data_IF_761101086895
#
_entry.id   IF_761101086895
#
_cell.length_a   1.000
_cell.length_b   1.000
_cell.length_c   1.000
_cell.angle_alpha   90.00
_cell.angle_beta   90.00
_cell.angle_gamma   90.00
#
_symmetry.space_group_name_H-M   'P 1'
#
loop_
_entity.id
_entity.type
_entity.pdbx_description
1 polymer ?
#
# COMPACT_ATOMS: atom_id res chain seq x y z
N UNK A 1 18.73 54.27 32.37
CA UNK A 1 19.18 53.78 31.00
C UNK A 1 19.25 52.80 31.14
N UNK A 2 18.30 51.99 30.77
CA UNK A 2 18.25 50.74 29.95
C UNK A 2 18.94 50.51 28.62
N UNK A 3 19.61 49.39 27.95
CA UNK A 3 18.43 48.55 27.34
C UNK A 3 18.57 47.19 27.24
N UNK A 4 18.01 46.15 27.09
CA UNK A 4 17.72 45.14 26.28
C UNK A 4 17.79 44.31 26.39
N UNK A 5 16.97 42.89 27.12
CA UNK A 5 16.63 41.90 27.23
C UNK A 5 16.73 41.32 26.08
N UNK A 6 17.86 39.89 25.37
CA UNK A 6 17.84 39.02 24.71
C UNK A 6 16.32 38.46 24.18
N UNK A 7 15.75 38.56 22.87
CA UNK A 7 14.35 38.00 22.45
C UNK A 7 14.39 36.61 22.38
N UNK A 8 14.58 35.72 23.58
CA UNK A 8 14.17 34.72 23.61
C UNK A 8 13.33 34.06 21.79
N UNK A 9 14.40 32.97 21.27
CA UNK A 9 13.86 33.30 19.55
C UNK A 9 12.27 31.94 20.24
N UNK A 10 11.37 32.79 19.63
CA UNK A 10 10.14 32.01 19.92
C UNK A 10 9.90 31.25 18.83
N UNK A 11 10.44 29.69 19.53
CA UNK A 11 10.43 28.71 18.73
C UNK A 11 9.26 28.10 18.96
N UNK A 12 8.08 28.84 17.86
CA UNK A 12 6.86 28.03 18.34
C UNK A 12 6.66 26.47 18.86
N UNK A 13 6.23 26.33 19.82
CA UNK A 13 6.19 25.05 20.47
C UNK A 13 5.58 24.05 19.06
N UNK A 14 6.30 22.75 19.13
CA UNK A 14 5.98 21.51 18.75
C UNK A 14 4.72 22.10 18.83
N UNK A 15 3.83 21.62 17.54
CA UNK A 15 2.54 21.91 17.84
C UNK A 15 2.14 20.79 18.61
N UNK A 16 1.20 21.19 19.49
CA UNK A 16 0.78 19.77 20.38
C UNK A 16 -0.50 18.90 18.96
N UNK A 17 0.12 18.64 17.90
CA UNK A 17 -1.08 17.50 18.01
C UNK A 17 -1.73 16.48 18.55
N UNK A 18 -3.39 16.99 18.77
CA UNK A 18 -4.16 15.67 19.07
C UNK A 18 -3.50 14.91 17.67
N UNK A 19 -3.22 13.57 18.09
CA UNK A 19 -3.43 13.14 17.35
C UNK A 19 -4.67 11.84 16.96
N UNK A 20 -5.36 12.81 16.41
CA UNK A 20 -6.56 12.78 15.65
C UNK A 20 -5.68 11.76 14.75
N UNK A 21 -6.28 10.59 14.84
CA UNK A 21 -6.51 9.06 13.68
C UNK A 21 -6.50 9.80 12.22
N UNK A 22 -7.16 10.89 12.18
CA UNK A 22 -7.14 11.52 10.75
C UNK A 22 -5.44 12.05 10.47
N UNK A 23 -4.60 12.30 11.61
CA UNK A 23 -3.22 12.81 11.06
C UNK A 23 -2.63 11.65 10.72
N UNK A 24 -2.44 10.46 11.27
CA UNK A 24 -2.02 9.33 11.18
C UNK A 24 -2.52 8.77 9.81
N UNK A 25 -3.62 9.02 9.27
CA UNK A 25 -3.84 8.30 8.20
C UNK A 25 -3.29 9.56 6.94
N UNK A 26 -3.45 10.31 7.47
CA UNK A 26 -2.72 11.59 5.88
C UNK A 26 -1.03 11.49 5.68
N UNK A 27 -0.51 11.18 7.31
CA UNK A 27 1.12 10.98 7.02
C UNK A 27 1.23 9.81 6.45
N UNK A 28 0.25 8.91 7.09
CA UNK A 28 0.54 7.29 5.69
C UNK A 28 -0.06 6.89 4.48
N UNK A 29 -0.83 7.98 4.18
CA UNK A 29 -1.20 8.21 2.60
C UNK A 29 -0.14 9.16 1.57
N UNK A 30 0.40 10.21 2.49
CA UNK A 30 1.59 10.93 1.70
C UNK A 30 2.80 9.64 1.41
N UNK A 31 3.21 8.59 2.07
CA UNK A 31 4.29 7.66 2.02
C UNK A 31 4.00 6.97 1.29
N UNK A 32 2.64 6.33 0.87
CA UNK A 32 2.23 5.11 0.54
C UNK A 32 2.40 4.77 -0.72
N UNK A 33 1.95 5.70 -1.83
CA UNK A 33 2.95 5.99 -3.12
C UNK A 33 4.20 5.04 -3.00
N UNK A 34 5.14 6.22 -2.84
CA UNK A 34 6.80 5.95 -2.85
C UNK A 34 7.40 4.72 -1.97
N UNK A 35 6.18 4.04 -1.13
CA UNK A 35 6.45 2.77 -0.46
C UNK A 35 6.26 1.87 -1.65
N UNK A 36 4.56 1.59 -2.10
CA UNK A 36 4.44 0.90 -3.08
C UNK A 36 4.92 1.10 -4.27
N UNK A 37 5.77 1.87 -4.68
CA UNK A 37 7.08 1.87 -6.09
C UNK A 37 7.62 0.99 -5.64
N UNK A 38 8.10 1.50 -4.33
CA UNK A 38 9.53 0.96 -4.31
C UNK A 38 9.45 -0.54 -4.00
N UNK A 39 8.58 -0.97 -3.56
CA UNK A 39 8.06 -2.56 -2.90
C UNK A 39 7.81 -2.88 -4.77
N UNK A 40 7.24 -2.61 -5.29
CA UNK A 40 7.06 -3.53 -6.95
C UNK A 40 8.30 -3.08 -7.51
N UNK A 41 9.23 -2.32 -7.21
CA UNK A 41 10.36 -2.27 -7.93
C UNK A 41 11.29 -3.05 -7.55
N UNK A 42 11.17 -3.39 -6.03
CA UNK A 42 12.22 -4.75 -5.24
C UNK A 42 11.55 -5.94 -5.69
N UNK A 43 10.74 -6.16 -5.67
CA UNK A 43 10.12 -7.73 -6.39
C UNK A 43 10.44 -7.78 -7.53
N UNK A 44 10.29 -6.73 -8.50
CA UNK A 44 10.53 -7.06 -9.62
C UNK A 44 12.22 -7.57 -10.27
N UNK A 45 12.72 -6.83 -9.39
CA UNK A 45 14.29 -7.00 -9.33
C UNK A 45 15.16 -7.92 -8.96
N UNK A 46 14.65 -8.23 -7.73
CA UNK A 46 14.98 -9.60 -6.97
C UNK A 46 14.48 -11.11 -6.62
N UNK A 47 15.92 -11.80 -7.19
CA UNK A 47 15.23 -13.42 -7.62
C UNK A 47 15.90 -13.79 -6.13
N UNK A 48 15.80 -12.75 -5.24
CA UNK A 48 16.21 -13.80 -3.56
C UNK A 48 15.14 -13.98 -3.31
N UNK A 49 14.66 -15.36 -3.13
CA UNK A 49 13.24 -15.79 -2.25
C UNK A 49 13.20 -15.17 -0.70
N UNK A 50 14.22 -14.93 0.04
CA UNK A 50 13.72 -14.28 1.25
C UNK A 50 13.48 -12.79 1.00
N UNK A 51 13.84 -12.12 0.00
CA UNK A 51 13.29 -10.77 -0.54
C UNK A 51 11.77 -10.47 -0.38
N UNK A 52 11.65 -11.66 -1.57
CA UNK A 52 10.37 -11.80 -1.66
C UNK A 52 9.73 -12.18 -1.35
N UNK A 53 9.70 -12.59 0.16
CA UNK A 53 8.51 -13.27 1.11
C UNK A 53 8.67 -11.79 1.82
N UNK A 54 9.99 -11.03 1.84
CA UNK A 54 9.46 -10.23 3.08
C UNK A 54 8.94 -8.61 2.06
N UNK A 55 9.09 -8.71 0.84
CA UNK A 55 7.87 -8.25 0.06
C UNK A 55 6.78 -8.33 0.00
N UNK A 56 6.40 -9.64 0.21
CA UNK A 56 5.14 -9.81 0.34
C UNK A 56 4.35 -9.57 1.19
N UNK A 57 4.95 -9.61 2.90
CA UNK A 57 4.51 -9.38 3.99
C UNK A 57 4.33 -7.86 4.29
N UNK A 58 5.61 -6.92 3.75
CA UNK A 58 5.12 -5.83 3.36
C UNK A 58 3.79 -5.48 2.51
N UNK A 59 3.54 -6.34 2.11
CA UNK A 59 3.13 -5.62 0.76
C UNK A 59 1.38 -6.03 1.89
N UNK A 60 1.10 -6.98 2.52
CA UNK A 60 -0.23 -6.91 3.89
C UNK A 60 0.28 -6.01 4.66
N UNK A 61 1.12 -5.65 5.07
CA UNK A 61 1.22 -4.84 6.14
C UNK A 61 0.69 -3.23 5.86
N UNK A 62 1.00 -2.86 4.31
CA UNK A 62 0.35 -1.61 3.82
C UNK A 62 -0.89 -1.77 3.29
N UNK A 63 -1.43 -3.06 3.36
CA UNK A 63 -2.71 -3.71 3.00
C UNK A 63 -3.82 -3.18 4.30
N UNK A 64 -3.22 -3.96 5.55
CA UNK A 64 -3.71 -3.69 6.69
C UNK A 64 -3.85 -2.12 7.31
N UNK A 65 -3.04 -1.38 7.04
CA UNK A 65 -3.11 0.33 7.10
C UNK A 65 -4.22 0.67 6.11
N UNK A 66 -4.30 0.53 4.91
CA UNK A 66 -4.81 1.19 4.12
C UNK A 66 -6.27 0.64 3.87
N UNK A 67 -6.72 -0.46 4.45
CA UNK A 67 -8.40 -0.99 4.83
C UNK A 67 -8.69 0.32 5.62
N UNK A 68 -8.41 0.93 6.28
CA UNK A 68 -9.22 1.95 7.49
C UNK A 68 -9.33 3.19 6.73
N UNK A 69 -9.89 3.34 5.75
CA UNK A 69 -10.70 4.47 4.63
C UNK A 69 -9.29 5.19 3.95
N UNK A 70 -8.33 4.14 3.06
CA UNK A 70 -7.26 4.70 2.02
C UNK A 70 -7.73 3.77 1.07
N UNK A 71 -8.96 3.60 0.37
CA UNK A 71 -9.33 2.72 -0.97
C UNK A 71 -8.55 3.13 -1.88
N UNK A 72 -7.97 4.27 -2.07
CA UNK A 72 -6.84 4.61 -3.64
C UNK A 72 -5.54 3.91 -3.09
N UNK A 73 -5.10 4.03 -2.18
CA UNK A 73 -4.17 3.24 -1.83
C UNK A 73 -4.07 1.89 -1.87
N UNK A 74 -5.42 1.01 -1.53
CA UNK A 74 -5.59 -0.32 -1.85
C UNK A 74 -5.47 -0.23 -3.05
N UNK A 75 -6.06 0.23 -3.92
CA UNK A 75 -5.95 -0.07 -5.16
C UNK A 75 -4.96 0.18 -5.73
N UNK A 76 -4.18 1.29 -5.58
CA UNK A 76 -2.79 1.36 -6.38
C UNK A 76 -1.74 0.21 -5.81
N UNK A 77 -1.69 -0.37 -4.63
CA UNK A 77 -1.21 -1.08 -4.17
C UNK A 77 -1.65 -2.66 -5.01
N UNK A 78 -2.70 -3.35 -5.38
CA UNK A 78 -3.67 -4.13 -6.02
C UNK A 78 -2.98 -3.88 -7.50
N UNK A 79 -2.93 -2.52 -7.84
CA UNK A 79 -2.60 -2.12 -9.29
C UNK A 79 -1.29 -2.36 -9.57
N UNK A 80 -0.33 -2.40 -8.36
CA UNK A 80 0.80 -2.17 -8.85
C UNK A 80 1.42 -3.78 -8.54
N UNK A 81 0.62 -4.75 -7.66
CA UNK A 81 1.42 -5.92 -8.26
C UNK A 81 0.46 -6.96 -8.85
N UNK A 82 -0.41 -6.71 -9.37
CA UNK A 82 -1.14 -7.16 -11.00
C UNK A 82 -0.55 -7.46 -11.57
N UNK A 83 0.53 -7.10 -12.21
CA UNK A 83 1.15 -6.85 -13.33
C UNK A 83 2.45 -8.14 -13.01
N UNK A 84 2.55 -8.40 -12.02
CA UNK A 84 3.39 -9.85 -11.37
C UNK A 84 2.68 -10.86 -12.05
N UNK A 85 1.44 -11.08 -11.73
CA UNK A 85 0.40 -12.12 -11.79
C UNK A 85 0.45 -13.65 -13.38
N UNK A 86 1.00 -12.14 -14.15
CA UNK A 86 0.93 -13.17 -15.60
C UNK A 86 -0.84 -12.64 -16.52
N UNK A 87 -1.26 -13.00 -15.31
CA UNK A 87 -3.09 -12.79 -15.49
C UNK A 87 -3.46 -11.84 -16.41
N UNK A 88 -2.40 -11.06 -16.84
CA UNK A 88 -3.20 -9.42 -17.54
C UNK A 88 -2.87 -9.73 -18.98
N UNK A 89 -1.97 -10.67 -19.28
CA UNK A 89 -1.65 -10.71 -21.03
C UNK A 89 -3.03 -11.87 -21.49
N UNK A 90 -3.98 -10.94 -21.59
CA UNK A 90 -5.45 -11.83 -22.47
C UNK A 90 -5.08 -12.55 -23.96
N UNK A 91 -3.62 -12.78 -24.29
CA UNK A 91 -2.98 -13.43 -25.17
C UNK A 91 -2.30 -14.87 -24.97
N UNK A 92 -1.99 -15.30 -23.47
CA UNK A 92 -1.31 -16.37 -22.87
C UNK A 92 -2.45 -17.08 -23.28
N UNK A 93 -2.23 -18.36 -23.37
CA UNK A 93 -2.87 -19.76 -23.53
C UNK A 93 -2.15 -19.90 -21.74
N UNK A 94 -3.41 -20.99 -21.35
CA UNK A 94 -3.48 -21.73 -20.23
C UNK A 94 -2.21 -22.57 -19.76
N UNK A 95 -1.75 -23.13 -20.68
CA UNK A 95 -0.23 -23.91 -20.89
C UNK A 95 0.94 -23.21 -20.56
N UNK A 96 0.94 -21.48 -21.24
CA UNK A 96 2.26 -20.59 -21.06
C UNK A 96 2.13 -19.85 -19.58
N UNK A 97 0.87 -19.92 -19.20
CA UNK A 97 0.54 -19.26 -17.76
C UNK A 97 0.94 -20.23 -16.78
N UNK A 98 0.72 -21.70 -16.72
CA UNK A 98 0.73 -22.86 -16.08
C UNK A 98 2.35 -22.76 -16.35
N UNK A 99 2.92 -22.50 -17.40
CA UNK A 99 4.59 -22.68 -17.49
C UNK A 99 4.95 -21.73 -16.64
N UNK A 100 4.54 -20.67 -16.58
CA UNK A 100 5.30 -19.33 -15.64
C UNK A 100 5.04 -19.58 -14.22
N UNK A 101 3.85 -19.98 -14.28
CA UNK A 101 3.91 -20.62 -12.31
C UNK A 101 4.85 -21.50 -12.01
N UNK A 102 4.96 -22.63 -12.82
CA UNK A 102 5.94 -23.26 -12.30
C UNK A 102 7.18 -23.34 -12.48
N UNK A 103 7.74 -22.33 -13.53
CA UNK A 103 9.14 -22.23 -13.43
C UNK A 103 9.67 -20.67 -12.86
N UNK A 104 8.76 -20.29 -12.27
CA UNK A 104 9.29 -18.92 -11.70
C UNK A 104 8.08 -18.65 -10.45
N UNK A 105 8.31 -17.79 -8.92
CA UNK A 105 8.24 -17.45 -7.96
C UNK A 105 7.13 -16.51 -7.94
N UNK A 106 7.88 -15.58 -8.81
CA UNK A 106 7.19 -14.17 -8.68
C UNK A 106 5.66 -14.36 -8.68
N UNK A 107 5.23 -15.02 -10.11
CA UNK A 107 3.95 -14.70 -10.02
C UNK A 107 2.83 -15.83 -8.95
N UNK A 108 3.52 -16.94 -8.69
CA UNK A 108 2.36 -17.67 -7.87
C UNK A 108 2.44 -16.54 -6.84
N UNK A 109 3.58 -16.20 -6.00
CA UNK A 109 3.06 -14.80 -5.00
C UNK A 109 2.29 -13.70 -5.21
N UNK A 110 2.93 -13.06 -5.99
CA UNK A 110 2.40 -12.23 -6.01
C UNK A 110 0.33 -12.26 -6.61
N UNK A 111 0.36 -13.44 -7.16
CA UNK A 111 -1.00 -13.90 -7.82
C UNK A 111 -1.67 -14.38 -5.85
N UNK A 112 -0.99 -15.12 -5.59
CA UNK A 112 -1.75 -14.88 -3.98
C UNK A 112 -1.61 -14.62 -2.98
N UNK A 113 -0.62 -13.09 -2.73
CA UNK A 113 -1.05 -11.99 -1.97
C UNK A 113 -1.76 -11.25 -2.85
N UNK A 114 -2.44 -10.40 -3.76
CA UNK A 114 -2.65 -9.77 -4.44
C UNK A 114 -4.78 -10.46 -4.67
N UNK A 115 -4.83 -11.81 -4.86
CA UNK A 115 -6.25 -12.30 -4.45
C UNK A 115 -6.33 -12.70 -2.65
N UNK A 116 -5.44 -12.63 -1.90
CA UNK A 116 -5.65 -12.72 -0.72
C UNK A 116 -6.07 -11.19 -0.07
N UNK A 117 -5.26 -10.26 -0.30
CA UNK A 117 -5.57 -8.83 -0.10
C UNK A 117 -7.32 -8.75 -0.82
N UNK A 118 -7.17 -8.95 -1.77
CA UNK A 118 -8.32 -8.80 -2.55
C UNK A 118 -9.76 -9.05 -1.53
N UNK A 119 -9.89 -10.02 -1.54
CA UNK A 119 -10.56 -10.96 -0.68
C UNK A 119 -10.41 -11.09 0.77
N UNK A 120 -9.73 -10.05 1.88
CA UNK A 120 -9.66 -10.21 2.46
C UNK A 120 -10.17 -8.56 2.90
N UNK A 121 -9.82 -7.77 2.46
CA UNK A 121 -10.41 -6.41 2.25
C UNK A 121 -11.69 -5.67 1.10
N UNK A 122 -12.43 -6.93 0.90
CA UNK A 122 -13.40 -6.81 0.18
C UNK A 122 -14.07 -5.79 0.59
N UNK A 123 -14.19 -5.34 1.84
CA UNK A 123 -15.55 -4.37 2.18
C UNK A 123 -14.77 -3.18 1.74
N UNK A 124 -13.70 -3.07 2.26
CA UNK A 124 -12.97 -2.09 2.06
C UNK A 124 -12.85 -1.25 0.39
N UNK A 125 -13.14 -2.52 -0.48
CA UNK A 125 -13.04 -2.05 -1.87
C UNK A 125 -14.29 -1.78 -2.31
N UNK A 126 -15.16 -1.94 -1.65
CA UNK A 126 -16.63 -1.92 -2.21
C UNK A 126 -17.46 -0.74 -1.20
N UNK A 127 -16.91 0.06 -0.18
CA UNK A 127 -17.23 0.95 0.23
C UNK A 127 -17.10 2.53 -0.16
N UNK A 128 -16.23 2.34 -1.28
CA UNK A 128 -16.14 3.31 -2.13
C UNK A 128 -17.35 3.65 -3.56
N UNK A 129 -18.11 2.39 -3.67
CA UNK A 129 -19.61 2.49 -4.29
C UNK A 129 -20.91 2.79 -3.56
N UNK A 130 -20.82 2.80 -2.37
CA UNK A 130 -22.09 3.62 -1.80
C UNK A 130 -22.44 4.83 -1.13
N UNK A 131 -23.25 5.75 -1.54
CA UNK A 131 -22.99 6.77 -0.11
C UNK A 131 -24.68 6.66 0.61
N UNK A 132 -23.43 6.48 1.84
CA UNK A 132 -24.21 6.10 3.41
C UNK A 132 -25.95 7.00 3.21
N UNK A 133 -26.54 6.17 2.81
CA UNK A 133 -27.63 6.82 3.12
C UNK A 133 -28.45 5.75 4.34
N UNK A 134 -27.98 6.08 5.48
CA UNK A 134 -28.61 5.98 7.06
C UNK A 134 -28.23 6.61 7.86
N UNK A 135 -28.60 8.07 7.72
CA UNK A 135 -28.79 9.21 9.23
C UNK A 135 -30.20 10.19 8.41
N UNK A 136 -31.50 9.40 8.97
CA UNK A 136 -32.86 9.70 9.39
C UNK A 136 -33.62 8.60 10.23
#
# INVERSE_FOLDING_TARGET
MDPVGKPAKNIQPFILCDFDRRLGRDMFAAIAGPSIATLAAVFEHSDEEEILHECIEALFSIARIAQYGLEDTLDELLCSFCKFTTLLNPYASAEETLYAFSHDIKPKMAMMAVFTIANTFKDSIEAAGEPSSSAC
#
